data_IF_388823592286
#
_entry.id   IF_388823592286
#
_cell.length_a   1.000
_cell.length_b   1.000
_cell.length_c   1.000
_cell.angle_alpha   90.00
_cell.angle_beta   90.00
_cell.angle_gamma   90.00
#
_symmetry.space_group_name_H-M   'P 1'
#
loop_
_entity.id
_entity.type
_entity.pdbx_description
1 polymer ?
#
# COMPACT_ATOMS: atom_id res chain seq x y z
N UNK A 1 -7.39 8.71 -11.02
CA UNK A 1 -5.97 9.85 -11.23
C UNK A 1 -6.04 11.11 -12.21
N UNK A 2 -5.87 12.25 -11.77
CA UNK A 2 -6.24 13.23 -12.13
C UNK A 2 -4.94 14.09 -12.03
N UNK A 3 -3.98 14.05 -12.89
CA UNK A 3 -2.66 14.84 -12.80
C UNK A 3 -1.76 15.69 -13.55
N UNK A 4 -1.16 16.34 -13.74
CA UNK A 4 -0.09 16.83 -14.04
C UNK A 4 1.54 16.85 -14.29
N UNK A 5 2.32 16.17 -14.57
CA UNK A 5 3.83 16.23 -14.19
C UNK A 5 4.58 17.17 -15.70
N UNK A 6 5.27 18.17 -14.82
CA UNK A 6 6.27 18.76 -15.49
C UNK A 6 7.63 17.93 -15.53
N UNK A 7 8.54 17.49 -16.56
CA UNK A 7 9.27 16.81 -16.21
C UNK A 7 10.58 18.08 -16.75
N UNK A 8 11.63 18.53 -15.95
CA UNK A 8 12.85 19.69 -16.36
C UNK A 8 13.82 18.93 -16.35
N UNK A 9 14.17 17.94 -15.34
CA UNK A 9 15.37 16.67 -16.04
C UNK A 9 15.08 15.41 -15.24
N UNK A 10 15.68 14.28 -15.55
CA UNK A 10 15.47 12.69 -15.08
C UNK A 10 15.71 12.97 -13.76
N UNK A 11 16.43 14.11 -13.07
CA UNK A 11 16.68 14.02 -11.40
C UNK A 11 15.90 14.90 -10.75
N UNK A 12 14.60 15.63 -11.72
CA UNK A 12 14.06 17.00 -11.30
C UNK A 12 12.61 16.73 -11.98
N UNK A 13 11.20 16.49 -11.50
CA UNK A 13 10.21 16.51 -12.23
C UNK A 13 9.19 16.63 -10.62
N UNK A 14 8.34 17.75 -11.40
CA UNK A 14 7.19 18.17 -10.72
C UNK A 14 5.90 17.75 -11.10
N UNK A 15 5.31 16.75 -10.19
CA UNK A 15 3.64 16.48 -9.93
C UNK A 15 2.65 17.53 -9.43
N UNK A 16 1.67 17.93 -9.97
CA UNK A 16 0.70 18.39 -9.17
C UNK A 16 -0.70 17.70 -9.60
N UNK A 17 -1.80 17.97 -9.00
CA UNK A 17 -3.08 17.32 -8.92
C UNK A 17 -3.59 16.01 -7.61
N UNK A 18 -4.57 14.54 -8.34
CA UNK A 18 -4.78 13.95 -7.45
C UNK A 18 -4.02 12.61 -8.17
N UNK A 19 -2.53 12.43 -7.25
CA UNK A 19 -2.39 11.07 -7.52
C UNK A 19 -2.14 10.02 -6.57
N UNK A 20 -1.28 8.34 -6.70
CA UNK A 20 -1.16 7.62 -5.78
C UNK A 20 0.49 8.40 -4.59
N UNK A 21 -0.35 7.80 -3.45
CA UNK A 21 1.04 8.15 -2.69
C UNK A 21 2.00 7.50 -3.11
N UNK A 22 3.71 7.89 -2.85
CA UNK A 22 4.22 6.92 -2.62
C UNK A 22 4.20 6.11 -1.20
N UNK A 23 3.46 5.53 -0.97
CA UNK A 23 3.53 4.49 0.13
C UNK A 23 3.58 3.07 -0.36
N UNK A 24 4.87 2.01 -0.55
CA UNK A 24 5.09 1.10 -0.95
C UNK A 24 5.11 0.41 -2.03
N UNK A 25 5.56 -0.79 -2.41
CA UNK A 25 5.28 -0.64 -3.66
C UNK A 25 4.26 -1.43 -4.58
N UNK A 26 3.49 -2.69 -4.09
CA UNK A 26 1.86 -2.68 -4.01
C UNK A 26 0.76 -1.01 -4.50
N UNK A 27 0.99 -0.75 -3.61
CA UNK A 27 0.02 0.91 -3.73
C UNK A 27 0.90 1.73 -4.44
N UNK A 28 2.02 2.11 -5.02
CA UNK A 28 2.73 2.90 -5.77
C UNK A 28 3.21 2.63 -6.90
N UNK A 29 4.34 1.46 -6.62
CA UNK A 29 5.51 0.94 -7.96
C UNK A 29 4.45 0.20 -8.81
N UNK A 30 3.03 -0.43 -8.87
CA UNK A 30 2.90 -1.54 -9.56
C UNK A 30 1.19 -1.01 -9.61
N UNK A 31 1.19 -0.88 -11.14
CA UNK A 31 -0.18 -1.11 -11.36
C UNK A 31 -1.56 -2.40 -10.65
N UNK A 32 -2.55 -1.66 -10.37
CA UNK A 32 -3.64 -2.89 -9.97
C UNK A 32 -3.94 -3.65 -11.07
N UNK A 33 -3.81 -3.51 -12.75
CA UNK A 33 -3.41 -3.98 -13.53
C UNK A 33 -2.64 -5.17 -13.91
N UNK A 34 -1.39 -5.02 -13.07
CA UNK A 34 -0.37 -5.49 -13.26
C UNK A 34 -0.02 -6.78 -12.29
N UNK A 35 -0.76 -6.44 -11.19
CA UNK A 35 -0.64 -7.36 -9.82
C UNK A 35 -0.88 -8.67 -10.37
N UNK A 36 -0.09 -9.60 -9.31
CA UNK A 36 -0.29 -10.67 -10.08
C UNK A 36 -1.01 -12.16 -8.90
N UNK A 37 -1.53 -10.95 -7.85
CA UNK A 37 -2.68 -11.70 -6.86
C UNK A 37 -3.70 -10.52 -7.41
N UNK A 38 -4.93 -11.88 -6.66
CA UNK A 38 -6.18 -11.21 -6.84
C UNK A 38 -6.34 -9.68 -5.83
N UNK A 39 -6.04 -9.61 -4.85
CA UNK A 39 -5.75 -8.64 -3.82
C UNK A 39 -4.61 -8.08 -3.08
N UNK A 40 -4.60 -7.16 -3.37
CA UNK A 40 -3.36 -5.91 -2.43
C UNK A 40 -2.81 -6.89 -1.17
N UNK A 41 -1.63 -6.55 -0.64
CA UNK A 41 -1.44 -6.95 0.84
C UNK A 41 -1.65 -6.00 1.66
N UNK A 42 -1.77 -6.33 3.00
CA UNK A 42 -2.39 -5.49 3.82
C UNK A 42 -1.63 -4.29 4.32
N UNK A 43 -0.44 -4.00 3.52
CA UNK A 43 0.47 -2.78 3.31
C UNK A 43 -0.38 -2.05 2.38
N UNK A 44 -1.44 -2.19 1.78
CA UNK A 44 -2.29 -1.38 1.05
C UNK A 44 -3.37 -0.80 1.79
N UNK A 45 -4.17 -1.91 2.33
CA UNK A 45 -5.17 -1.80 2.77
C UNK A 45 -5.29 -0.88 4.27
N UNK A 46 -4.21 -1.06 4.90
CA UNK A 46 -4.30 -0.71 6.21
C UNK A 46 -3.46 0.68 6.43
N UNK A 47 -1.91 0.61 5.64
CA UNK A 47 -1.22 1.72 5.86
C UNK A 47 -0.80 2.09 5.39
N UNK A 48 -0.71 2.03 3.84
CA UNK A 48 -0.44 2.89 2.34
C UNK A 48 -1.97 3.79 2.37
N UNK A 49 -3.51 3.40 2.51
CA UNK A 49 -4.53 3.96 2.67
C UNK A 49 -4.51 4.50 4.34
N UNK A 50 -4.99 5.77 3.86
CA UNK A 50 -5.45 6.98 5.56
C UNK A 50 -5.96 6.51 6.23
N UNK A 51 -6.98 5.46 6.39
CA UNK A 51 -8.06 4.99 6.71
C UNK A 51 -7.53 4.18 8.27
N UNK A 52 -7.42 3.97 9.19
CA UNK A 52 -6.64 2.71 10.32
C UNK A 52 -8.06 2.43 10.82
N UNK A 53 -9.14 2.97 10.28
CA UNK A 53 -10.17 2.24 11.29
C UNK A 53 -11.44 2.11 10.60
N UNK A 54 -11.20 1.69 9.56
CA UNK A 54 -12.26 1.64 8.21
C UNK A 54 -11.73 0.39 7.90
N UNK A 55 -11.93 -0.69 7.91
CA UNK A 55 -11.88 -1.50 6.13
C UNK A 55 -11.82 -1.34 4.95
N UNK A 56 -12.06 -0.15 5.08
CA UNK A 56 -13.24 0.84 3.58
C UNK A 56 -11.33 1.58 3.04
N UNK A 57 -11.42 1.30 2.22
CA UNK A 57 -10.34 1.79 1.01
C UNK A 57 -10.39 2.84 0.53
N UNK A 58 -10.90 3.53 1.23
CA UNK A 58 -11.51 5.20 0.99
C UNK A 58 -11.23 6.45 0.08
N UNK A 59 -9.65 6.54 0.55
CA UNK A 59 -8.77 7.27 -0.16
C UNK A 59 -8.38 6.10 -1.39
N UNK A 60 -7.95 4.64 -1.62
CA UNK A 60 -7.74 3.87 -2.44
C UNK A 60 -6.06 4.27 -2.62
N UNK A 61 -5.24 4.95 -1.68
CA UNK A 61 -4.27 5.19 -1.81
C UNK A 61 -3.72 6.56 -2.29
N UNK A 62 -4.46 7.25 -2.78
CA UNK A 62 -4.86 8.63 -3.53
C UNK A 62 -4.46 9.84 -2.44
N UNK A 63 -3.82 10.99 -2.87
CA UNK A 63 -4.13 12.42 -2.43
C UNK A 63 -3.95 13.21 -3.03
N UNK A 64 -4.38 14.53 -2.93
CA UNK A 64 -4.60 15.95 -3.93
C UNK A 64 -2.85 16.60 -3.09
N UNK A 65 -2.06 16.69 -4.09
CA UNK A 65 -1.18 17.88 -4.00
C UNK A 65 -0.26 17.62 -4.75
N UNK A 66 1.05 18.56 -4.16
CA UNK A 66 2.26 18.30 -4.99
C UNK A 66 3.68 17.56 -4.60
N UNK A 67 4.23 16.90 -5.65
CA UNK A 67 5.13 15.42 -5.61
C UNK A 67 6.00 16.39 -6.14
N UNK A 68 7.51 16.47 -5.76
CA UNK A 68 8.49 16.33 -6.65
C UNK A 68 9.38 14.90 -6.60
N UNK A 69 9.62 14.60 -7.75
CA UNK A 69 10.25 13.15 -8.22
C UNK A 69 11.37 13.40 -9.11
N UNK A 70 12.57 12.28 -8.59
CA UNK A 70 13.60 12.11 -9.14
C UNK A 70 14.65 11.30 -8.90
N UNK A 71 15.00 10.42 -10.63
CA UNK A 71 16.20 9.70 -10.85
C UNK A 71 17.37 10.19 -10.99
N UNK A 72 18.84 9.75 -9.66
CA UNK A 72 19.87 10.14 -9.97
C UNK A 72 20.69 8.94 -9.90
N UNK A 73 22.14 9.15 -10.48
CA UNK A 73 23.38 8.46 -10.79
C UNK A 73 22.69 6.99 -12.33
N UNK A 74 22.92 7.17 -13.01
CA UNK A 74 23.13 6.33 -14.58
C UNK A 74 23.54 5.01 -14.12
N UNK A 75 23.23 4.16 -14.23
CA UNK A 75 23.71 2.52 -14.62
C UNK A 75 24.61 2.60 -15.65
N UNK A 76 24.13 2.70 -16.39
CA UNK A 76 24.49 2.77 -17.79
C UNK A 76 23.73 1.32 -18.74
N UNK A 77 23.39 0.82 -17.95
CA UNK A 77 22.16 -0.08 -18.11
C UNK A 77 20.63 0.12 -18.45
N UNK A 78 20.19 0.71 -18.20
CA UNK A 78 19.30 1.55 -18.40
C UNK A 78 18.31 1.61 -16.83
N UNK A 79 18.50 1.96 -16.01
CA UNK A 79 18.26 2.20 -14.70
C UNK A 79 18.90 3.05 -14.28
N UNK A 80 18.41 3.78 -13.19
CA UNK A 80 19.32 5.00 -12.10
C UNK A 80 19.32 4.19 -10.78
N UNK A 81 20.42 4.41 -10.01
CA UNK A 81 20.57 3.88 -8.48
C UNK A 81 19.58 4.50 -7.30
N UNK A 82 19.14 5.60 -7.85
CA UNK A 82 18.68 6.33 -6.90
C UNK A 82 17.14 6.78 -7.32
N UNK A 83 16.30 6.64 -6.49
CA UNK A 83 14.73 7.36 -6.83
C UNK A 83 13.98 8.02 -5.45
N UNK A 84 14.03 9.20 -5.98
CA UNK A 84 12.95 9.91 -4.88
C UNK A 84 11.66 10.61 -5.11
N UNK A 85 10.80 10.62 -3.83
CA UNK A 85 9.52 11.15 -3.95
C UNK A 85 9.78 12.22 -2.86
N UNK A 86 9.15 13.36 -2.84
CA UNK A 86 9.00 14.06 -1.72
C UNK A 86 7.47 14.96 -2.32
N UNK A 87 6.62 14.43 -1.49
CA UNK A 87 5.48 15.11 -1.29
C UNK A 87 4.60 15.76 -0.57
N UNK A 88 3.79 16.90 -0.54
CA UNK A 88 2.82 17.62 0.03
C UNK A 88 1.62 17.49 -0.16
N UNK A 89 0.92 16.85 0.25
CA UNK A 89 -0.55 16.63 0.33
C UNK A 89 -1.61 17.05 1.43
N UNK A 90 -3.11 17.23 0.85
CA UNK A 90 -3.72 18.07 1.88
C UNK A 90 -4.32 17.17 2.67
N UNK A 91 -4.17 15.66 2.82
CA UNK A 91 -4.09 14.90 3.93
C UNK A 91 -5.46 14.12 3.88
N UNK A 92 -6.33 14.54 3.13
CA UNK A 92 -7.60 14.20 3.10
C UNK A 92 -8.41 12.86 2.03
N UNK A 93 -9.20 12.52 2.08
CA UNK A 93 -10.26 11.33 1.05
C UNK A 93 -9.89 12.40 -0.47
N UNK A 94 -10.03 12.06 -1.07
CA UNK A 94 -9.80 12.44 -2.83
C UNK A 94 -10.95 12.37 -2.73
N UNK A 95 -11.75 13.78 -3.40
CA UNK A 95 -12.65 14.75 -4.01
C UNK A 95 -13.43 14.82 -2.45
N UNK A 96 -12.59 15.06 -1.29
CA UNK A 96 -13.50 15.82 -0.24
C UNK A 96 -12.94 16.86 0.02
N UNK A 97 -13.48 17.69 0.79
CA UNK A 97 -12.45 19.44 1.40
C UNK A 97 -11.90 18.89 2.31
N UNK A 98 -10.65 19.69 2.27
CA UNK A 98 -9.80 19.58 3.42
C UNK A 98 -10.07 20.04 4.82
N UNK A 99 -10.36 19.75 5.70
CA UNK A 99 -11.09 19.67 6.77
C UNK A 99 -10.32 20.28 7.89
N UNK A 100 -9.60 20.09 7.81
CA UNK A 100 -8.17 20.39 8.96
C UNK A 100 -6.84 20.77 8.66
N UNK A 101 -7.08 21.83 7.45
CA UNK A 101 -6.77 22.50 7.41
C UNK A 101 -4.71 22.42 7.26
N UNK A 102 -4.59 21.09 7.62
CA UNK A 102 -3.25 20.54 8.22
C UNK A 102 -2.77 19.47 6.60
N UNK A 103 -1.45 19.39 6.53
CA UNK A 103 -0.73 19.12 5.21
C UNK A 103 -0.23 17.76 5.29
N UNK A 104 0.15 16.84 4.76
CA UNK A 104 0.74 15.59 5.20
C UNK A 104 2.21 15.63 4.39
N UNK A 105 2.97 15.50 4.82
CA UNK A 105 4.53 15.48 4.30
C UNK A 105 4.87 14.09 3.98
N UNK A 106 5.33 13.66 2.86
CA UNK A 106 5.79 11.95 2.31
C UNK A 106 7.19 12.23 1.81
N UNK A 107 8.08 11.92 2.37
CA UNK A 107 9.04 11.64 1.63
C UNK A 107 9.76 9.85 1.56
N UNK A 108 9.87 8.95 0.18
CA UNK A 108 10.40 8.30 -0.36
C UNK A 108 11.69 7.79 -1.08
N UNK A 109 12.70 6.81 -0.57
CA UNK A 109 13.31 6.70 -1.27
C UNK A 109 13.63 5.23 -1.67
N UNK A 110 14.27 5.22 -3.12
CA UNK A 110 14.22 3.67 -3.32
C UNK A 110 15.49 3.36 -4.06
N UNK A 111 16.31 2.74 -3.77
CA UNK A 111 17.66 2.37 -4.35
C UNK A 111 17.70 1.34 -4.65
N UNK A 112 18.17 0.98 -6.31
CA UNK A 112 18.53 -0.01 -7.29
C UNK A 112 19.84 -0.41 -7.18
N UNK A 113 20.76 -0.92 -6.38
CA UNK A 113 21.99 -1.93 -6.28
C UNK A 113 22.13 -2.56 -7.60
N UNK A 114 21.12 -3.24 -7.96
CA UNK A 114 21.73 -3.78 -9.81
C UNK A 114 20.38 -4.03 -10.48
N UNK A 115 20.28 -4.23 -11.31
CA UNK A 115 19.28 -4.74 -12.56
C UNK A 115 17.79 -5.59 -11.74
N UNK A 116 16.83 -4.84 -11.90
CA UNK A 116 15.80 -5.78 -11.57
C UNK A 116 15.20 -5.39 -9.45
N UNK A 117 16.25 -5.14 -8.75
CA UNK A 117 16.46 -4.99 -7.46
C UNK A 117 16.18 -3.98 -6.81
N UNK A 118 15.66 -3.11 -6.22
CA UNK A 118 14.99 -2.59 -5.35
C UNK A 118 14.50 -2.78 -3.94
N UNK A 119 15.48 -1.33 -2.81
CA UNK A 119 14.74 -1.57 -1.83
C UNK A 119 14.26 0.13 -1.66
N UNK A 120 13.40 0.15 -1.19
CA UNK A 120 12.24 1.10 -0.64
C UNK A 120 12.34 1.59 0.41
N UNK A 121 12.25 3.15 0.62
CA UNK A 121 11.55 3.43 2.36
C UNK A 121 11.21 4.77 2.40
N UNK A 122 9.23 4.33 2.74
CA UNK A 122 8.77 6.14 2.84
C UNK A 122 8.09 6.26 4.09
N UNK A 123 8.04 7.57 4.46
CA UNK A 123 7.64 8.02 5.72
C UNK A 123 6.64 9.29 5.24
N UNK A 124 5.64 8.84 5.55
CA UNK A 124 4.34 10.20 5.64
C UNK A 124 4.02 10.37 7.49
N UNK A 125 4.38 11.88 7.63
CA UNK A 125 3.88 12.88 8.46
C UNK A 125 2.46 13.37 7.90
N UNK A 126 1.69 13.32 8.80
CA UNK A 126 0.17 14.08 8.90
C UNK A 126 -0.80 13.81 9.76
N UNK A 127 -1.66 14.34 9.62
CA UNK A 127 -2.85 14.36 10.64
C UNK A 127 -4.39 13.75 10.12
N UNK A 128 -5.07 12.89 10.69
CA UNK A 128 -5.79 12.36 10.43
C UNK A 128 -7.11 13.43 10.59
N UNK A 129 -8.01 13.70 9.63
CA UNK A 129 -9.09 14.64 9.99
C UNK A 129 -10.33 13.08 10.51
N UNK A 130 -11.11 13.65 11.86
CA UNK A 130 -11.76 12.26 12.24
C UNK A 130 -13.31 12.44 12.31
N UNK A 131 -13.60 13.36 11.22
CA UNK A 131 -15.05 13.52 10.60
C UNK A 131 -15.10 12.54 9.36
N UNK A 132 -14.52 11.39 9.16
CA UNK A 132 -14.83 10.64 8.17
C UNK A 132 -15.64 9.68 9.16
N UNK A 133 -15.53 9.76 10.13
CA UNK A 133 -16.38 8.50 10.79
C UNK A 133 -18.05 8.95 10.58
N UNK A 134 -18.67 8.15 9.91
CA UNK A 134 -20.36 8.50 10.07
C UNK A 134 -20.44 8.00 11.25
N UNK A 135 -21.40 9.25 12.24
CA UNK A 135 -21.43 8.94 13.53
C UNK A 135 -20.68 9.28 14.73
N UNK A 136 -19.63 9.29 14.29
CA UNK A 136 -18.81 9.65 15.47
C UNK A 136 -18.10 11.37 15.68
N UNK A 137 -17.99 11.27 16.84
CA UNK A 137 -18.00 12.70 17.25
C UNK A 137 -16.50 13.32 17.22
N UNK A 138 -16.69 14.11 15.82
CA UNK A 138 -15.22 14.54 15.44
C UNK A 138 -14.61 15.24 16.60
N UNK A 139 -12.98 14.89 16.52
CA UNK A 139 -11.99 15.45 17.23
C UNK A 139 -12.65 17.33 17.35
N UNK A 140 -12.80 17.70 18.00
CA UNK A 140 -13.31 19.69 18.24
C UNK A 140 -12.64 20.11 17.15
N UNK A 141 -13.31 20.99 16.77
CA UNK A 141 -12.65 22.43 16.15
C UNK A 141 -11.40 22.65 16.43
N UNK A 142 -10.00 22.50 15.84
CA UNK A 142 -8.82 22.93 15.76
C UNK A 142 -8.05 21.78 16.85
N UNK A 143 -8.33 20.34 16.89
CA UNK A 143 -7.64 19.48 17.61
C UNK A 143 -7.21 18.48 16.31
N UNK A 144 -6.27 18.34 16.58
CA UNK A 144 -5.45 17.42 15.41
C UNK A 144 -5.18 16.03 16.16
N UNK A 145 -5.11 15.12 15.14
CA UNK A 145 -4.96 13.95 15.49
C UNK A 145 -3.51 13.30 14.36
N UNK A 146 -2.65 13.52 14.97
CA UNK A 146 -1.25 13.16 14.82
C UNK A 146 -0.88 12.08 13.88
N UNK A 147 -0.54 11.56 12.75
CA UNK A 147 -0.38 10.25 11.91
C UNK A 147 0.86 10.49 11.52
N UNK A 148 1.25 9.09 12.04
CA UNK A 148 2.99 8.55 11.19
C UNK A 148 3.20 6.95 10.71
N UNK A 149 3.12 7.11 9.41
CA UNK A 149 3.33 5.78 8.90
C UNK A 149 4.62 5.61 8.27
N UNK A 150 5.12 4.36 7.98
CA UNK A 150 6.41 4.09 7.68
C UNK A 150 6.21 2.63 6.92
N UNK A 151 6.58 2.02 5.46
CA UNK A 151 6.87 1.32 4.78
C UNK A 151 7.71 1.52 4.38
N UNK A 152 8.64 0.03 4.73
CA UNK A 152 9.93 -0.37 4.07
C UNK A 152 10.12 -1.71 3.80
N UNK A 153 10.38 -1.31 2.38
CA UNK A 153 10.60 -3.05 1.32
C UNK A 153 11.65 -3.25 0.86
N UNK A 154 11.42 -4.23 0.05
CA UNK A 154 12.33 -5.00 -1.21
C UNK A 154 11.93 -5.58 -1.95
N UNK A 155 12.71 -5.65 -3.37
CA UNK A 155 12.09 -6.62 -4.31
C UNK A 155 12.79 -6.72 -5.18
N UNK A 156 12.89 -7.64 -5.59
CA UNK A 156 13.09 -8.35 -7.36
C UNK A 156 12.47 -9.14 -8.81
N UNK A 157 12.47 -8.33 -9.63
CA UNK A 157 11.32 -8.91 -10.56
C UNK A 157 12.15 -9.04 -11.85
N UNK A 158 12.38 -10.39 -12.05
CA UNK A 158 12.95 -10.97 -13.43
C UNK A 158 11.78 -11.24 -14.37
N UNK A 159 11.38 -10.38 -15.38
CA UNK A 159 10.09 -10.54 -16.24
C UNK A 159 9.99 -11.85 -16.97
N UNK A 160 11.23 -12.72 -16.82
CA UNK A 160 11.51 -14.30 -17.33
C UNK A 160 11.55 -15.10 -16.01
N UNK A 161 11.84 -14.42 -15.10
CA UNK A 161 12.46 -15.70 -13.78
C UNK A 161 11.70 -15.58 -12.54
N UNK A 162 12.85 -15.00 -11.46
CA UNK A 162 11.65 -15.02 -10.22
C UNK A 162 11.26 -13.36 -10.18
N UNK A 163 10.02 -13.55 -9.28
CA UNK A 163 9.57 -12.27 -8.73
C UNK A 163 9.66 -12.59 -6.96
N UNK A 164 10.31 -11.60 -6.39
CA UNK A 164 10.51 -11.79 -4.90
C UNK A 164 10.45 -10.36 -4.12
N UNK A 165 9.40 -10.39 -3.17
CA UNK A 165 8.66 -8.85 -2.62
C UNK A 165 8.59 -9.56 -1.52
N UNK A 166 9.09 -8.36 -0.33
CA UNK A 166 8.85 -8.30 1.10
C UNK A 166 8.91 -7.19 1.52
N UNK A 167 7.70 -6.32 2.29
CA UNK A 167 7.57 -5.62 2.64
C UNK A 167 6.91 -5.28 4.23
N UNK A 168 7.48 -4.31 5.09
CA UNK A 168 6.94 -3.96 6.25
C UNK A 168 6.64 -2.67 6.64
N UNK A 169 5.13 -2.66 7.19
CA UNK A 169 4.55 -1.30 7.13
C UNK A 169 4.48 -0.83 9.14
N UNK A 170 4.51 0.17 8.94
CA UNK A 170 4.15 0.49 10.88
C UNK A 170 3.44 1.89 10.24
N UNK A 171 2.39 1.84 11.13
CA UNK A 171 1.25 3.47 11.17
C UNK A 171 0.73 3.45 12.78
N UNK A 172 0.91 4.97 12.84
CA UNK A 172 0.35 5.16 14.50
C UNK A 172 -0.75 6.91 14.08
N UNK A 173 -1.59 6.53 14.68
CA UNK A 173 -2.45 7.43 14.75
C UNK A 173 -3.54 7.32 15.58
N UNK A 174 -3.99 8.65 15.95
CA UNK A 174 -4.29 9.54 17.32
C UNK A 174 -6.17 9.11 16.55
N UNK A 175 -6.94 8.07 17.31
CA UNK A 175 -8.34 8.70 17.55
C UNK A 175 -9.10 9.95 19.03
N UNK A 176 -9.51 10.36 17.95
CA UNK A 176 -10.42 11.39 18.89
C UNK A 176 -9.79 12.25 19.82
N UNK A 177 -8.10 11.91 19.29
CA UNK A 177 -7.47 13.17 19.92
C UNK A 177 -6.59 12.27 21.48
N UNK A 178 -7.10 11.00 21.53
CA UNK A 178 -6.83 10.68 22.78
C UNK A 178 -6.29 9.41 22.76
N UNK A 179 -6.83 8.54 21.68
CA UNK A 179 -6.52 7.13 21.81
C UNK A 179 -5.57 6.83 20.50
N UNK A 180 -4.60 6.43 20.62
CA UNK A 180 -3.31 5.84 19.91
C UNK A 180 -3.72 4.54 19.49
N UNK A 181 -4.07 4.67 18.00
CA UNK A 181 -4.01 3.45 17.56
C UNK A 181 -2.61 3.30 16.32
N UNK A 182 -1.87 1.51 16.81
CA UNK A 182 -0.64 1.93 16.18
C UNK A 182 -1.10 0.49 15.36
N UNK A 183 -0.45 -0.05 14.39
CA UNK A 183 -1.05 -0.67 13.28
C UNK A 183 0.14 -1.03 12.73
N UNK A 184 1.05 -2.42 12.04
CA UNK A 184 1.55 -3.06 11.66
C UNK A 184 1.54 -4.08 10.71
N UNK A 185 1.77 -4.11 9.60
CA UNK A 185 1.72 -5.28 8.38
C UNK A 185 3.02 -5.47 7.84
N UNK A 186 3.06 -6.85 7.31
CA UNK A 186 4.15 -7.50 6.39
C UNK A 186 3.36 -8.55 5.42
N UNK A 187 4.04 -8.37 4.41
CA UNK A 187 4.07 -9.34 3.60
C UNK A 187 5.21 -9.76 2.87
N UNK A 188 5.27 -11.41 2.63
CA UNK A 188 6.63 -11.73 1.73
C UNK A 188 6.05 -12.53 0.61
N UNK A 189 6.13 -12.45 -0.61
CA UNK A 189 5.53 -12.80 -1.98
C UNK A 189 7.13 -13.67 -2.59
N UNK A 190 6.58 -14.88 -3.00
CA UNK A 190 7.37 -15.28 -4.02
C UNK A 190 6.55 -16.10 -5.26
N UNK A 191 7.33 -15.45 -6.42
CA UNK A 191 6.62 -15.86 -7.93
C UNK A 191 7.80 -16.38 -8.73
N UNK A 192 7.34 -17.27 -9.22
CA UNK A 192 8.13 -17.38 -11.28
C UNK A 192 7.30 -16.85 -11.54
N UNK A 193 8.10 -16.16 -13.19
CA UNK A 193 7.39 -15.99 -14.29
C UNK A 193 7.98 -17.97 -15.40
N UNK A 194 6.76 -18.37 -15.42
CA UNK A 194 7.24 -19.91 -16.44
C UNK A 194 6.40 -19.34 -17.79
N UNK A 195 6.67 -18.51 -18.32
CA UNK A 195 5.91 -17.96 -19.58
C UNK A 195 5.06 -17.69 -19.90
N UNK A 196 3.58 -18.35 -19.76
CA UNK A 196 2.31 -17.38 -19.43
C UNK A 196 1.90 -18.11 -17.98
N UNK A 197 2.63 -18.71 -17.35
CA UNK A 197 1.98 -18.83 -15.63
C UNK A 197 2.90 -18.09 -15.34
N UNK A 198 2.12 -17.69 -14.00
CA UNK A 198 3.13 -17.71 -12.77
C UNK A 198 2.57 -18.34 -11.74
N UNK A 199 2.92 -19.24 -10.92
CA UNK A 199 2.74 -19.17 -9.78
C UNK A 199 3.09 -19.10 -8.82
N UNK A 200 2.81 -18.54 -7.56
CA UNK A 200 2.93 -17.94 -6.47
C UNK A 200 2.45 -18.29 -5.11
N UNK A 201 2.87 -18.09 -4.00
CA UNK A 201 2.77 -17.51 -2.83
C UNK A 201 3.36 -16.55 -1.93
N UNK A 202 2.36 -15.68 -1.15
CA UNK A 202 2.37 -14.83 0.04
C UNK A 202 1.90 -15.14 1.07
N UNK A 203 2.97 -14.60 2.17
CA UNK A 203 2.19 -14.58 3.17
C UNK A 203 2.33 -13.21 3.85
N UNK A 204 1.22 -12.94 4.41
CA UNK A 204 0.71 -11.65 5.31
C UNK A 204 0.75 -12.05 6.83
N UNK A 205 1.18 -10.41 7.21
CA UNK A 205 0.97 -10.46 8.65
C UNK A 205 0.24 -9.39 8.98
N UNK A 206 -0.85 -9.15 9.44
CA UNK A 206 -1.57 -7.95 10.13
C UNK A 206 -1.61 -8.16 11.75
N UNK A 207 -1.02 -7.06 12.26
CA UNK A 207 -1.10 -6.64 13.73
C UNK A 207 -1.62 -4.92 14.02
N UNK A 208 -3.02 -4.36 14.88
CA UNK A 208 -3.45 -3.76 15.61
C UNK A 208 -3.84 -3.69 17.04
N UNK A 209 -3.96 -2.56 17.30
CA UNK A 209 -4.28 -2.44 18.79
C UNK A 209 -5.91 -1.94 18.64
N UNK A 210 -6.30 -2.53 17.37
CA UNK A 210 -8.13 -2.23 17.37
C UNK A 210 -9.01 -3.63 17.42
N UNK A 211 -8.11 -4.44 18.25
CA UNK A 211 -8.38 -5.91 18.26
C UNK A 211 -9.53 -6.12 19.34
N UNK A 212 -9.66 -5.14 19.95
CA UNK A 212 -10.68 -4.83 20.78
C UNK A 212 -12.33 -4.16 20.74
N UNK A 213 -11.73 -3.80 19.48
CA UNK A 213 -13.23 -2.68 18.35
C UNK A 213 -13.44 -3.60 17.13
N UNK A 214 -12.40 -4.58 16.96
CA UNK A 214 -12.85 -4.89 15.75
C UNK A 214 -12.51 -6.36 15.38
N UNK A 215 -12.79 -7.52 15.52
CA UNK A 215 -12.91 -8.55 15.25
C UNK A 215 -12.33 -9.42 13.73
N UNK A 216 -11.13 -10.22 14.25
CA UNK A 216 -10.69 -10.56 12.99
C UNK A 216 -10.00 -9.09 12.19
N UNK A 217 -8.91 -8.15 12.99
CA UNK A 217 -8.32 -7.66 12.69
C UNK A 217 -6.66 -8.17 12.63
N UNK A 218 -6.76 -8.81 13.74
CA UNK A 218 -4.99 -10.00 13.85
C UNK A 218 -5.03 -10.94 13.23
N UNK A 219 -4.11 -11.32 11.90
CA UNK A 219 -4.24 -12.38 11.48
C UNK A 219 -2.91 -13.16 11.00
N UNK A 220 -2.43 -14.03 10.23
CA UNK A 220 -1.62 -14.11 9.42
C UNK A 220 -2.15 -15.16 8.33
N UNK A 221 -2.16 -14.55 7.20
CA UNK A 221 -2.21 -15.42 6.09
C UNK A 221 -1.51 -15.75 4.78
N UNK A 222 -1.83 -17.17 4.70
CA UNK A 222 -0.70 -17.88 3.83
C UNK A 222 -2.18 -18.16 2.64
N UNK A 223 -1.34 -17.28 1.13
CA UNK A 223 -2.04 -17.54 0.01
C UNK A 223 -0.86 -17.86 -1.28
N UNK A 224 -1.57 -19.04 -1.61
CA UNK A 224 -0.97 -19.89 -2.52
C UNK A 224 -1.88 -19.61 -4.50
N UNK A 225 -1.20 -19.49 -5.47
CA UNK A 225 -2.00 -18.86 -6.74
C UNK A 225 -1.31 -19.16 -7.69
N UNK A 226 -1.90 -18.50 -8.97
CA UNK A 226 -1.15 -18.86 -10.33
C UNK A 226 -2.10 -17.42 -11.27
N UNK A 227 -1.25 -16.93 -11.98
CA UNK A 227 -1.83 -16.17 -13.17
C UNK A 227 -1.33 -16.88 -14.35
N UNK A 228 -2.14 -16.76 -14.82
CA UNK A 228 -2.12 -17.16 -15.84
C UNK A 228 -2.66 -16.05 -17.53
N UNK A 229 -1.33 -15.82 -18.48
CA UNK A 229 -1.66 -14.42 -19.02
C UNK A 229 -1.92 -15.57 -20.34
N UNK A 230 -3.18 -15.51 -20.90
CA UNK A 230 -4.03 -16.00 -22.08
C UNK A 230 -3.75 -15.65 -23.36
N UNK A 231 -4.27 -14.43 -23.18
CA UNK A 231 -3.57 -13.12 -24.68
C UNK A 231 -2.40 -11.76 -23.45
N UNK A 232 -2.23 -11.67 -24.62
CA UNK A 232 -1.25 -9.84 -24.29
C UNK A 232 -2.04 -9.24 -23.34
N UNK A 233 -3.58 -8.93 -23.47
CA UNK A 233 -4.45 -7.99 -23.08
C UNK A 233 -5.15 -9.13 -21.69
N UNK A 234 -5.10 -10.11 -21.37
CA UNK A 234 -6.02 -10.95 -20.89
C UNK A 234 -5.38 -11.95 -19.94
N UNK A 235 -5.42 -11.52 -18.80
CA UNK A 235 -5.25 -12.60 -17.58
C UNK A 235 -6.31 -13.02 -16.57
N UNK A 236 -5.76 -14.72 -16.18
CA UNK A 236 -6.78 -15.18 -15.39
C UNK A 236 -5.73 -15.39 -13.88
N UNK A 237 -6.48 -15.10 -13.15
CA UNK A 237 -5.93 -15.28 -11.30
C UNK A 237 -6.81 -16.42 -10.82
N UNK A 238 -6.14 -16.94 -9.86
CA UNK A 238 -6.72 -17.76 -9.47
C UNK A 238 -6.12 -18.06 -7.83
N UNK A 239 -6.56 -17.53 -6.81
CA UNK A 239 -6.04 -17.59 -5.34
C UNK A 239 -6.81 -17.90 -4.55
N UNK A 240 -6.02 -18.77 -3.48
CA UNK A 240 -6.68 -19.56 -2.49
C UNK A 240 -5.51 -19.27 -1.44
N UNK A 241 -6.36 -18.93 -0.57
CA UNK A 241 -6.04 -18.02 1.07
C UNK A 241 -6.44 -18.76 1.97
N UNK A 242 -5.53 -18.83 3.00
CA UNK A 242 -6.04 -19.23 4.75
C UNK A 242 -5.81 -18.36 5.40
N UNK A 243 -6.38 -18.01 6.05
CA UNK A 243 -6.08 -16.94 7.70
C UNK A 243 -6.43 -17.72 8.86
N UNK A 244 -4.98 -17.44 9.57
CA UNK A 244 -5.45 -17.53 10.74
C UNK A 244 -5.07 -16.72 12.05
N UNK A 245 -6.18 -16.70 12.77
CA UNK A 245 -6.63 -15.68 13.77
C UNK A 245 -5.52 -15.97 15.03
N UNK A 246 -5.48 -15.12 15.61
CA UNK A 246 -4.56 -15.10 17.02
C UNK A 246 -6.11 -15.64 18.10
N UNK A 247 -5.24 -15.55 18.99
CA UNK A 247 -6.70 -16.33 20.28
C UNK A 247 -7.75 -15.02 20.44
N UNK A 248 -7.45 -13.70 20.44
CA UNK A 248 -8.37 -12.72 20.85
C UNK A 248 -9.37 -12.64 19.43
N UNK A 249 -9.08 -13.11 18.37
CA UNK A 249 -9.97 -13.04 17.44
C UNK A 249 -10.88 -14.28 17.43
N UNK A 250 -10.37 -15.50 17.37
CA UNK A 250 -10.83 -16.79 17.51
C UNK A 250 -11.85 -16.41 18.74
N UNK A 251 -11.74 -16.25 19.88
CA UNK A 251 -12.53 -15.77 20.95
C UNK A 251 -13.86 -14.92 20.34
N UNK A 252 -13.39 -14.03 19.69
CA UNK A 252 -14.16 -13.20 18.96
C UNK A 252 -15.21 -13.54 17.75
N UNK A 253 -14.63 -14.85 17.04
CA UNK A 253 -15.21 -15.22 15.90
C UNK A 253 -16.31 -16.41 16.22
N UNK A 254 -15.38 -17.13 17.18
CA UNK A 254 -15.67 -18.71 17.32
C UNK A 254 -15.04 -19.62 16.58
N UNK A 255 -13.77 -19.35 15.74
CA UNK A 255 -13.18 -20.35 14.66
C UNK A 255 -11.84 -19.65 14.65
N UNK A 256 -10.87 -20.43 14.35
CA UNK A 256 -9.46 -20.31 14.05
C UNK A 256 -8.87 -19.71 13.38
N UNK A 257 -9.77 -19.60 12.25
CA UNK A 257 -8.82 -19.34 10.75
C UNK A 257 -10.29 -19.29 9.72
N UNK A 258 -10.06 -18.83 8.60
CA UNK A 258 -11.20 -18.50 7.16
C UNK A 258 -10.39 -18.87 6.01
N UNK A 259 -11.10 -19.74 4.80
CA UNK A 259 -10.29 -19.67 3.90
C UNK A 259 -11.48 -18.71 2.54
N UNK A 260 -10.18 -18.62 1.89
CA UNK A 260 -10.71 -17.53 0.71
C UNK A 260 -10.36 -18.41 -0.89
N UNK A 261 -11.61 -18.39 -1.35
CA UNK A 261 -10.74 -18.67 -2.90
C UNK A 261 -11.56 -17.38 -3.99
N UNK A 262 -10.40 -17.10 -4.41
CA UNK A 262 -11.10 -15.87 -5.35
C UNK A 262 -10.45 -16.41 -6.89
N UNK A 263 -11.28 -15.81 -7.74
CA UNK A 263 -10.96 -16.09 -9.62
C UNK A 263 -11.28 -15.08 -9.77
N UNK A 264 -10.43 -14.17 -10.48
CA UNK A 264 -10.59 -12.97 -11.50
C UNK A 264 -10.18 -13.24 -13.06
N UNK A 265 -11.07 -12.67 -13.69
CA UNK A 265 -9.92 -12.46 -15.01
C UNK A 265 -10.24 -10.53 -15.45
N UNK A 266 -9.20 -10.54 -15.84
CA UNK A 266 -8.39 -9.04 -16.14
C UNK A 266 -8.55 -9.25 -17.61
N UNK A 267 -9.14 -7.97 -18.06
CA UNK A 267 -9.03 -7.29 -19.42
C UNK A 267 -8.90 -5.78 -19.50
N UNK A 268 -7.19 -5.62 -20.44
CA UNK A 268 -6.89 -4.88 -20.75
C UNK A 268 -7.05 -3.97 -22.08
N UNK A 269 -7.73 -2.69 -22.11
CA UNK A 269 -8.35 -2.26 -23.21
C UNK A 269 -7.25 -1.58 -23.84
#
# INVERSE_FOLDING_TARGET
DAFATWKIAPEFKIRAGQFYTPMGYENYDISPATLETVDFSNIVYRIACRNPYEYNFVDYGRDLGVMLIGDIGDSGEGYRYFHYDFAVTNGSIPCKDDRNNSKDIIASVTIRPFKNFNVKATYNWGEYSSQALAGGKGVGEGKYNPMHRFVAGAWYNDPNGLDLRAEYGFAKSSKNGNDVVKEQGAYVFAGYHAGKFLPLVRWDMYKDDMNKLTAGANYNRVLVGCTYQLFKNVKIQLNYGHFFYNSDVEKAVGYKGSEQVQLMGLFKF
#
